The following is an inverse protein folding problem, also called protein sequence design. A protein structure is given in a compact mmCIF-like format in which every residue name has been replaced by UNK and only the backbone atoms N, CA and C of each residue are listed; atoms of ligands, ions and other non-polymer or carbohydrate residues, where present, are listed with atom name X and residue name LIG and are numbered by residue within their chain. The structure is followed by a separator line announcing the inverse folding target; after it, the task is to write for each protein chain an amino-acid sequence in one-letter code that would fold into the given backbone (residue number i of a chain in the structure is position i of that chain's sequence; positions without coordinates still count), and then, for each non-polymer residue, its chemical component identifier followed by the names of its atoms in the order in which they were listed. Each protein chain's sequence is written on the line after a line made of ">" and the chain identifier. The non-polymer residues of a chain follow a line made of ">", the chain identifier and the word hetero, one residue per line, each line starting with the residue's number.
data_IF_500969131003
#
_entry.id   IF_500969131003
#
_cell.length_a   1.000
_cell.length_b   1.000
_cell.length_c   1.000
_cell.angle_alpha   90.00
_cell.angle_beta   90.00
_cell.angle_gamma   90.00
#
_symmetry.space_group_name_H-M   'P 1'
#
loop_
_entity.id
_entity.type
_entity.pdbx_description
1 polymer ?
#
# COMPACT_ATOMS: atom_id res chain seq x y z
N UNK A 1 17.16 1.35 2.19
CA UNK A 1 17.86 -0.06 2.27
C UNK A 1 18.30 -0.09 3.82
N UNK A 2 19.11 1.03 4.50
CA UNK A 2 19.49 1.16 5.98
C UNK A 2 18.09 1.19 6.55
N UNK A 3 16.90 1.21 6.59
CA UNK A 3 15.83 1.32 7.32
C UNK A 3 15.52 -0.47 7.49
N UNK A 4 15.92 -0.87 6.66
CA UNK A 4 15.00 -2.05 6.31
C UNK A 4 15.84 -3.64 6.52
N UNK A 5 17.54 -3.21 6.52
CA UNK A 5 18.32 -3.73 7.87
C UNK A 5 18.64 -4.01 8.78
N UNK A 6 18.41 -2.50 9.22
CA UNK A 6 18.36 -2.24 10.98
C UNK A 6 16.90 -2.71 11.39
N UNK A 7 16.10 -2.88 10.40
CA UNK A 7 14.88 -3.45 11.31
C UNK A 7 15.41 -5.39 11.64
N UNK A 8 15.54 -5.90 10.20
CA UNK A 8 15.91 -7.19 10.17
C UNK A 8 17.55 -7.83 11.31
N UNK A 9 18.19 -6.31 11.35
CA UNK A 9 19.07 -6.83 13.00
C UNK A 9 18.23 -6.49 14.02
N UNK A 10 17.36 -5.30 13.91
CA UNK A 10 16.49 -5.53 15.35
C UNK A 10 16.19 -7.00 15.56
N UNK A 11 15.39 -8.00 14.73
CA UNK A 11 14.58 -8.44 15.00
C UNK A 11 15.76 -9.98 15.15
N UNK A 12 17.05 -9.91 15.25
CA UNK A 12 17.75 -10.97 14.69
C UNK A 12 18.29 -11.50 13.62
N UNK A 13 18.31 -10.95 12.58
CA UNK A 13 18.29 -11.61 11.12
C UNK A 13 19.47 -10.89 10.67
N UNK A 14 21.05 -11.07 10.87
CA UNK A 14 22.03 -10.25 10.69
C UNK A 14 22.72 -11.32 9.56
N UNK A 15 23.13 -10.25 8.87
CA UNK A 15 23.77 -10.07 7.41
C UNK A 15 25.32 -10.98 7.38
N UNK A 16 24.72 -12.09 6.91
CA UNK A 16 25.88 -12.55 6.54
C UNK A 16 26.74 -14.09 7.60
N UNK A 17 25.13 -14.38 8.78
CA UNK A 17 24.95 -15.08 9.83
C UNK A 17 23.90 -16.16 9.49
N UNK A 18 22.92 -15.44 9.17
CA UNK A 18 21.41 -16.25 8.98
C UNK A 18 20.85 -15.87 8.39
N UNK A 19 21.21 -14.50 7.31
CA UNK A 19 20.57 -13.72 6.32
C UNK A 19 21.35 -13.06 5.11
N UNK A 20 20.82 -12.74 4.43
CA UNK A 20 21.88 -12.16 3.60
C UNK A 20 20.58 -11.18 2.79
N UNK A 21 21.46 -10.23 2.52
CA UNK A 21 20.53 -8.61 1.77
C UNK A 21 20.97 -8.57 0.64
N UNK A 22 20.62 -8.53 -0.34
CA UNK A 22 21.56 -8.04 -1.70
C UNK A 22 20.46 -7.41 -2.24
N UNK A 23 21.07 -5.99 -2.91
CA UNK A 23 20.45 -4.72 -3.76
C UNK A 23 21.33 -4.99 -5.22
N UNK A 24 20.68 -5.45 -6.25
CA UNK A 24 20.64 -5.52 -7.13
C UNK A 24 19.42 -6.09 -8.15
N UNK A 25 19.55 -5.86 -9.21
CA UNK A 25 18.30 -5.71 -10.30
C UNK A 25 18.68 -7.56 -10.82
N UNK A 26 17.05 -7.95 -10.77
CA UNK A 26 16.45 -9.50 -10.46
C UNK A 26 17.16 -9.61 -11.70
N UNK A 27 17.44 -8.88 -12.84
CA UNK A 27 17.92 -9.59 -14.19
C UNK A 27 19.08 -9.81 -14.10
N UNK A 28 20.15 -9.18 -13.37
CA UNK A 28 21.61 -9.78 -13.41
C UNK A 28 22.15 -10.00 -12.45
N UNK A 29 20.41 -10.80 -11.34
CA UNK A 29 21.08 -11.57 -10.50
C UNK A 29 20.55 -13.32 -10.74
N UNK A 30 21.98 -14.15 -10.82
CA UNK A 30 21.79 -15.52 -10.89
C UNK A 30 21.24 -16.94 -10.09
N UNK A 31 20.41 -17.78 -10.44
CA UNK A 31 20.43 -18.82 -9.02
C UNK A 31 21.77 -19.22 -8.48
N UNK A 32 22.61 -19.22 -9.40
CA UNK A 32 24.16 -19.37 -8.49
C UNK A 32 24.52 -18.16 -7.75
N UNK A 33 24.47 -17.05 -7.95
CA UNK A 33 24.51 -15.95 -7.04
C UNK A 33 23.23 -16.29 -5.91
N UNK A 34 22.78 -16.52 -5.78
CA UNK A 34 21.64 -16.88 -5.00
C UNK A 34 21.89 -18.23 -4.00
N UNK A 35 22.53 -19.23 -4.49
CA UNK A 35 23.09 -20.36 -4.24
C UNK A 35 24.73 -20.15 -3.19
N UNK A 36 25.22 -19.46 -3.89
CA UNK A 36 26.37 -18.38 -3.21
C UNK A 36 26.47 -18.18 -2.02
N UNK A 37 25.12 -16.96 -2.34
CA UNK A 37 24.79 -16.37 -0.69
C UNK A 37 24.71 -17.02 0.26
N UNK A 38 23.62 -18.18 0.16
CA UNK A 38 23.09 -19.11 0.83
C UNK A 38 24.28 -19.75 1.87
N UNK A 39 25.19 -20.46 0.76
CA UNK A 39 26.44 -21.40 1.32
C UNK A 39 27.00 -20.56 2.14
N UNK A 40 27.13 -19.40 1.78
CA UNK A 40 27.99 -18.17 2.57
C UNK A 40 27.89 -17.81 3.99
N UNK A 41 26.60 -18.08 4.12
CA UNK A 41 25.79 -17.90 5.33
C UNK A 41 26.53 -18.63 6.46
N UNK A 42 26.92 -18.26 7.59
CA UNK A 42 27.24 -18.85 8.96
C UNK A 42 27.23 -20.01 9.51
N UNK A 43 25.64 -20.25 9.51
CA UNK A 43 24.64 -21.56 9.38
C UNK A 43 24.81 -22.21 8.59
N UNK A 44 25.39 -22.27 7.20
CA UNK A 44 25.30 -23.31 6.78
C UNK A 44 26.78 -23.21 6.34
N UNK A 45 28.26 -22.58 6.82
CA UNK A 45 29.34 -22.94 6.20
C UNK A 45 29.30 -24.12 6.71
N UNK A 46 29.97 -25.02 5.72
CA UNK A 46 30.52 -26.29 5.47
C UNK A 46 30.14 -27.60 5.38
N UNK A 47 28.45 -27.04 5.64
CA UNK A 47 27.11 -28.06 5.03
C UNK A 47 26.81 -28.13 3.48
N UNK A 48 25.77 -28.83 3.08
CA UNK A 48 25.35 -29.01 1.57
C UNK A 48 24.52 -27.82 1.42
N UNK A 49 24.67 -27.09 0.24
CA UNK A 49 23.26 -26.52 0.14
C UNK A 49 21.87 -26.76 0.60
N UNK A 50 21.30 -26.27 1.54
CA UNK A 50 19.91 -26.67 1.75
C UNK A 50 18.63 -26.56 0.63
N UNK A 51 17.91 -27.40 0.60
CA UNK A 51 16.43 -27.29 0.01
C UNK A 51 16.12 -26.20 -0.03
N UNK A 52 15.49 -25.28 -1.02
CA UNK A 52 15.16 -23.60 -0.77
C UNK A 52 13.44 -24.23 -0.54
N UNK A 53 12.55 -24.12 0.49
CA UNK A 53 10.98 -23.99 1.43
C UNK A 53 10.54 -23.51 0.21
N UNK A 54 10.92 -21.86 0.05
CA UNK A 54 9.84 -20.90 -0.41
C UNK A 54 10.66 -19.83 -0.82
N UNK A 55 9.91 -19.52 -2.34
CA UNK A 55 10.09 -18.14 -2.67
C UNK A 55 9.38 -17.40 -2.78
N UNK A 56 9.06 -16.10 -2.23
CA UNK A 56 8.06 -14.99 -2.01
C UNK A 56 8.62 -13.76 -3.54
N UNK A 57 8.19 -13.30 -3.99
CA UNK A 57 8.10 -12.20 -4.93
C UNK A 57 6.97 -11.20 -5.37
N UNK A 58 7.36 -9.92 -5.42
CA UNK A 58 6.08 -8.95 -5.62
C UNK A 58 7.30 -8.44 -6.96
N UNK A 59 6.97 -8.55 -8.46
CA UNK A 59 7.51 -8.21 -9.60
C UNK A 59 6.68 -6.72 -9.51
N UNK A 60 7.38 -5.72 -9.93
CA UNK A 60 6.99 -4.63 -10.22
C UNK A 60 6.20 -4.66 -11.13
N UNK A 61 4.25 -3.97 -10.25
CA UNK A 61 3.50 -3.18 -10.94
C UNK A 61 3.31 -2.11 -11.18
N UNK A 62 3.99 -1.63 -12.18
CA UNK A 62 3.99 -0.16 -12.26
C UNK A 62 3.34 0.01 -13.85
N UNK A 63 3.69 -0.65 -14.56
CA UNK A 63 2.99 -0.96 -15.57
C UNK A 63 1.28 -1.32 -15.29
N UNK A 64 0.91 -2.05 -14.70
CA UNK A 64 0.03 -2.89 -14.35
C UNK A 64 -1.36 -1.83 -13.63
N UNK A 65 -0.64 -0.94 -12.72
CA UNK A 65 -1.45 -0.24 -12.34
C UNK A 65 -2.49 0.68 -12.46
N UNK A 66 -4.02 -0.09 -11.71
CA UNK A 66 -5.20 1.37 -12.62
C UNK A 66 -4.80 2.64 -12.37
N UNK A 67 -3.94 2.98 -11.12
CA UNK A 67 -3.61 4.38 -10.86
C UNK A 67 -2.59 4.94 -11.76
N UNK A 68 -2.29 3.97 -12.69
CA UNK A 68 -1.23 4.53 -13.81
C UNK A 68 -1.62 4.71 -14.84
N UNK A 69 -0.52 5.25 -16.03
CA UNK A 69 -0.59 5.07 -17.38
C UNK A 69 -1.14 3.72 -18.13
N UNK A 70 -1.02 2.62 -17.26
CA UNK A 70 -1.01 1.49 -18.06
C UNK A 70 -0.28 1.38 -19.46
N UNK A 71 0.57 1.79 -19.47
CA UNK A 71 2.04 1.35 -20.88
C UNK A 71 2.25 0.14 -20.66
N UNK A 72 1.69 -0.57 -21.74
CA UNK A 72 2.15 -1.93 -22.35
C UNK A 72 3.28 -2.01 -22.70
N UNK A 73 4.33 -1.02 -23.05
CA UNK A 73 5.58 -1.49 -23.39
C UNK A 73 6.42 -1.12 -22.53
N UNK A 74 6.15 -0.77 -21.28
CA UNK A 74 7.00 -0.64 -20.26
C UNK A 74 7.76 -2.10 -20.13
N UNK A 75 9.23 -1.83 -19.89
CA UNK A 75 10.12 -3.44 -19.70
C UNK A 75 9.70 -3.45 -18.56
N UNK A 76 9.33 -3.19 -17.63
CA UNK A 76 9.04 -3.56 -16.20
C UNK A 76 7.61 -4.65 -15.44
N UNK A 77 6.76 -4.73 -17.13
CA UNK A 77 5.62 -5.28 -16.91
C UNK A 77 5.97 -6.99 -17.17
N UNK A 78 7.72 -7.36 -18.01
CA UNK A 78 8.20 -8.27 -17.88
C UNK A 78 8.74 -8.83 -17.16
N UNK A 79 8.89 -7.92 -15.86
CA UNK A 79 9.51 -8.63 -14.52
C UNK A 79 8.70 -9.95 -14.28
N UNK A 80 8.30 -10.24 -14.14
CA UNK A 80 7.30 -11.41 -13.51
C UNK A 80 8.00 -12.40 -14.49
N UNK A 81 8.29 -12.34 -15.94
CA UNK A 81 9.58 -13.59 -16.33
C UNK A 81 10.67 -13.97 -15.67
N UNK A 82 10.62 -12.73 -15.36
CA UNK A 82 12.25 -12.67 -14.52
C UNK A 82 12.35 -13.29 -12.80
N UNK A 83 11.24 -13.44 -12.57
CA UNK A 83 10.65 -14.39 -11.64
C UNK A 83 10.58 -15.77 -11.69
N UNK A 84 9.71 -15.71 -12.64
CA UNK A 84 9.56 -17.30 -13.48
C UNK A 84 11.46 -18.01 -13.37
N UNK A 85 11.91 -16.88 -14.36
CA UNK A 85 13.62 -17.73 -14.19
C UNK A 85 13.86 -17.94 -13.17
N UNK A 86 14.02 -17.30 -12.13
CA UNK A 86 14.79 -17.48 -10.90
C UNK A 86 14.31 -18.84 -10.01
N UNK A 87 12.97 -18.53 -10.18
CA UNK A 87 12.40 -19.91 -9.50
C UNK A 87 12.61 -21.27 -10.43
N UNK A 88 12.82 -21.22 -11.74
CA UNK A 88 13.82 -22.69 -12.34
C UNK A 88 15.12 -22.82 -12.38
N UNK A 89 15.72 -21.64 -11.69
CA UNK A 89 17.17 -21.42 -11.64
C UNK A 89 17.46 -22.34 -9.72
N UNK A 90 16.77 -22.14 -8.99
CA UNK A 90 16.92 -22.61 -8.08
C UNK A 90 15.94 -23.14 -6.99
N UNK A 91 14.73 -23.67 -7.91
CA UNK A 91 13.62 -24.73 -7.91
C UNK A 91 13.09 -25.02 -6.06
N UNK A 92 12.67 -24.00 -5.62
CA UNK A 92 11.88 -24.12 -4.06
C UNK A 92 10.98 -25.18 -4.37
N UNK A 93 10.63 -25.55 -3.10
CA UNK A 93 9.39 -26.01 -2.74
C UNK A 93 7.71 -25.62 -3.02
N UNK A 94 7.58 -24.40 -2.69
CA UNK A 94 6.42 -23.80 -2.48
C UNK A 94 6.76 -22.11 -3.45
N UNK A 95 5.95 -21.89 -3.62
CA UNK A 95 6.12 -19.87 -4.66
C UNK A 95 4.67 -19.38 -4.11
N UNK A 96 5.00 -17.79 -4.02
CA UNK A 96 4.28 -17.25 -3.48
C UNK A 96 4.81 -15.87 -4.41
N UNK A 97 3.47 -15.28 -5.49
CA UNK A 97 3.79 -14.05 -5.98
C UNK A 97 2.73 -13.21 -6.01
N UNK A 98 3.01 -11.76 -5.13
CA UNK A 98 1.75 -11.02 -5.16
C UNK A 98 2.07 -10.03 -6.38
N UNK A 99 0.64 -9.00 -6.57
CA UNK A 99 0.94 -8.25 -7.41
C UNK A 99 -0.43 -7.47 -7.05
N UNK A 100 -0.67 -6.54 -8.20
CA UNK A 100 -1.92 -5.88 -8.18
C UNK A 100 -3.17 -5.84 -8.87
N UNK A 101 -4.12 -5.76 -8.36
CA UNK A 101 -5.48 -6.44 -9.14
C UNK A 101 -5.51 -5.83 -10.77
N UNK A 102 -4.98 -5.23 -10.93
CA UNK A 102 -4.50 -4.85 -12.67
C UNK A 102 -3.52 -6.26 -13.36
N UNK A 103 -3.21 -7.06 -12.61
CA UNK A 103 -2.14 -7.85 -13.09
C UNK A 103 -2.81 -9.20 -13.84
N UNK A 104 -4.48 -9.22 -13.42
CA UNK A 104 -5.52 -10.31 -13.60
C UNK A 104 -5.92 -9.79 -15.40
N UNK A 105 -5.85 -8.39 -15.49
CA UNK A 105 -6.43 -8.35 -17.11
C UNK A 105 -5.27 -7.63 -17.83
N UNK A 106 -4.08 -7.81 -17.72
CA UNK A 106 -3.33 -7.01 -18.57
C UNK A 106 -2.61 -8.00 -19.59
N UNK A 107 -3.19 -7.75 -20.72
CA UNK A 107 -3.15 -8.51 -22.12
C UNK A 107 -2.05 -8.48 -22.85
N UNK A 108 -0.81 -9.48 -22.84
CA UNK A 108 0.60 -9.02 -24.13
C UNK A 108 -0.13 -9.21 -25.71
N UNK A 109 1.14 -9.07 -26.41
CA UNK A 109 0.99 -9.26 -27.62
C UNK A 109 2.61 -9.64 -27.90
N UNK A 110 2.66 -10.35 -28.86
CA UNK A 110 3.66 -10.83 -29.08
C UNK A 110 5.07 -11.76 -28.49
N UNK A 111 3.88 -11.53 -27.12
CA UNK A 111 4.82 -12.43 -25.83
C UNK A 111 5.63 -14.05 -25.75
N UNK A 112 6.96 -13.99 -26.03
CA UNK A 112 7.29 -14.98 -25.58
C UNK A 112 8.03 -15.12 -24.12
N UNK A 113 7.53 -16.23 -23.74
CA UNK A 113 8.00 -16.76 -22.06
C UNK A 113 9.51 -16.93 -22.18
N UNK A 114 9.64 -17.33 -21.17
CA UNK A 114 11.39 -17.73 -20.32
C UNK A 114 11.48 -19.69 -21.06
N UNK A 115 10.48 -19.56 -20.98
CA UNK A 115 10.11 -21.70 -21.85
C UNK A 115 10.51 -21.83 -23.01
N UNK A 116 10.40 -19.96 -23.78
CA UNK A 116 10.23 -20.60 -25.26
C UNK A 116 8.92 -20.21 -25.91
N UNK A 117 7.73 -20.69 -24.96
CA UNK A 117 6.56 -20.56 -26.04
C UNK A 117 6.05 -19.16 -26.26
N UNK A 118 5.56 -19.11 -27.32
CA UNK A 118 5.29 -18.12 -27.79
C UNK A 118 3.46 -17.68 -27.61
N UNK A 119 3.09 -17.31 -27.01
CA UNK A 119 1.57 -16.66 -26.56
C UNK A 119 0.76 -15.97 -27.77
N UNK A 120 -0.89 -16.68 -27.72
CA UNK A 120 -1.37 -16.15 -28.59
C UNK A 120 -1.49 -14.58 -28.10
N UNK A 121 -1.90 -13.06 -29.25
CA UNK A 121 -2.25 -11.80 -28.75
C UNK A 121 -3.51 -12.12 -27.78
N UNK A 122 -3.27 -11.29 -26.74
CA UNK A 122 -4.34 -10.65 -26.07
C UNK A 122 -3.79 -11.92 -24.62
N UNK A 123 -3.40 -12.87 -24.93
CA UNK A 123 -2.88 -13.35 -23.60
C UNK A 123 -2.59 -12.80 -22.25
N UNK A 124 -3.49 -13.26 -21.23
CA UNK A 124 -3.29 -12.25 -20.07
C UNK A 124 -2.35 -12.90 -19.01
N UNK A 125 -2.02 -12.21 -18.13
CA UNK A 125 -0.74 -12.82 -17.41
C UNK A 125 -1.01 -13.82 -16.59
N UNK A 126 -2.29 -13.76 -15.50
CA UNK A 126 -2.53 -15.28 -14.56
C UNK A 126 -1.96 -16.47 -15.76
N UNK A 127 -2.62 -16.27 -17.03
CA UNK A 127 -2.67 -17.53 -18.05
C UNK A 127 -0.84 -18.03 -18.55
N UNK A 128 -0.40 -17.02 -18.74
CA UNK A 128 0.70 -16.96 -19.00
C UNK A 128 2.07 -17.72 -17.99
N UNK A 129 1.71 -17.09 -16.88
CA UNK A 129 2.48 -16.89 -15.74
C UNK A 129 2.40 -18.39 -15.53
N UNK A 130 1.06 -19.43 -15.43
CA UNK A 130 0.64 -20.53 -15.08
C UNK A 130 1.25 -21.41 -15.76
N UNK A 131 0.78 -21.22 -17.15
CA UNK A 131 1.92 -22.06 -18.18
C UNK A 131 3.25 -22.00 -18.19
N UNK A 132 3.83 -21.19 -17.96
CA UNK A 132 5.20 -20.68 -17.86
C UNK A 132 5.84 -21.62 -16.29
N UNK A 133 5.24 -21.54 -15.37
CA UNK A 133 5.21 -22.39 -14.01
C UNK A 133 5.00 -23.65 -14.28
N UNK A 134 3.99 -24.25 -14.94
CA UNK A 134 3.72 -26.04 -15.40
C UNK A 134 5.13 -26.03 -15.92
N UNK A 135 5.23 -25.69 -17.59
CA UNK A 135 6.64 -25.69 -18.00
C UNK A 135 7.83 -26.51 -17.06
N UNK A 136 8.07 -25.32 -16.17
CA UNK A 136 8.87 -25.75 -15.40
C UNK A 136 8.87 -26.56 -13.91
N UNK A 137 7.77 -27.06 -14.50
CA UNK A 137 7.27 -28.86 -12.91
C UNK A 137 6.71 -27.93 -11.99
N UNK A 138 6.12 -26.99 -11.99
CA UNK A 138 4.86 -26.20 -10.47
C UNK A 138 3.52 -26.34 -11.40
N UNK A 139 3.03 -26.94 -10.42
CA UNK A 139 1.31 -26.57 -10.20
C UNK A 139 0.94 -25.72 -9.54
N UNK A 140 -0.18 -25.24 -9.79
CA UNK A 140 -0.35 -23.79 -9.47
C UNK A 140 -1.76 -23.53 -8.56
N UNK A 141 -2.15 -22.89 -7.77
CA UNK A 141 -3.96 -23.11 -7.03
C UNK A 141 -4.58 -21.59 -8.67
N UNK A 142 -5.66 -21.78 -8.60
CA UNK A 142 -6.49 -20.66 -9.00
C UNK A 142 -5.83 -19.02 -7.94
N UNK A 143 -5.54 -18.15 -8.53
CA UNK A 143 -5.41 -17.05 -8.29
C UNK A 143 -6.43 -16.55 -7.75
N UNK A 144 -6.10 -15.96 -6.07
CA UNK A 144 -7.29 -14.88 -5.74
C UNK A 144 -6.90 -13.62 -5.41
N UNK A 145 -7.56 -12.89 -5.40
CA UNK A 145 -7.65 -11.95 -4.95
C UNK A 145 -7.77 -11.52 -3.28
N UNK A 146 -6.98 -10.99 -2.62
CA UNK A 146 -7.09 -10.72 -1.15
C UNK A 146 -7.34 -9.43 -0.68
N UNK A 147 -8.08 -9.33 0.02
CA UNK A 147 -8.18 -7.78 0.55
C UNK A 147 -7.45 -8.39 2.22
N UNK A 148 -6.62 -7.00 2.30
CA UNK A 148 -5.89 -6.95 3.84
C UNK A 148 -6.95 -6.77 5.24
N UNK A 149 -7.67 -6.00 4.60
CA UNK A 149 -8.57 -5.92 5.83
C UNK A 149 -9.57 -6.47 6.19
N UNK A 150 -9.59 -7.71 5.59
CA UNK A 150 -10.09 -9.09 5.85
C UNK A 150 -9.27 -10.24 6.73
N UNK A 151 -8.28 -9.82 6.56
CA UNK A 151 -6.74 -10.03 7.91
C UNK A 151 -6.25 -9.88 8.98
N UNK A 152 -7.24 -8.55 9.64
CA UNK A 152 -7.11 -7.78 10.41
C UNK A 152 -5.81 -6.45 10.16
N UNK A 153 -5.85 -6.11 9.01
CA UNK A 153 -4.74 -4.98 8.61
C UNK A 153 -6.05 -3.47 8.50
N UNK A 154 -5.87 -2.62 9.10
CA UNK A 154 -6.91 -1.49 9.18
C UNK A 154 -6.63 -0.44 7.85
N UNK A 155 -6.52 -1.11 6.49
CA UNK A 155 -6.65 -0.55 5.24
C UNK A 155 -7.31 -1.44 4.27
N UNK A 156 -8.02 -1.01 3.09
CA UNK A 156 -8.15 -1.39 2.10
C UNK A 156 -7.37 -2.16 0.84
N UNK A 157 -6.65 -3.22 0.85
CA UNK A 157 -5.79 -3.67 -0.17
C UNK A 157 -5.47 -4.83 -0.47
N UNK A 158 -6.32 -4.75 -1.87
CA UNK A 158 -6.38 -5.71 -2.71
C UNK A 158 -5.14 -6.26 -3.16
N UNK A 159 -5.18 -7.47 -3.29
CA UNK A 159 -3.47 -8.56 -3.62
C UNK A 159 -4.23 -9.67 -4.40
N UNK A 160 -3.55 -9.37 -6.03
CA UNK A 160 -3.76 -10.74 -6.45
C UNK A 160 -2.28 -11.67 -5.78
N UNK A 161 -2.67 -12.70 -5.31
CA UNK A 161 -1.86 -13.81 -4.81
C UNK A 161 -1.85 -15.04 -5.35
N UNK A 162 -0.44 -15.64 -6.27
CA UNK A 162 -0.66 -16.59 -6.85
C UNK A 162 0.21 -17.65 -5.86
N UNK A 163 -0.45 -18.90 -5.76
CA UNK A 163 0.20 -19.90 -5.33
C UNK A 163 0.67 -21.12 -5.70
N UNK A 164 2.67 -21.38 -5.77
CA UNK A 164 2.45 -22.47 -6.60
C UNK A 164 3.22 -23.37 -5.53
N UNK A 165 3.35 -25.24 -6.21
CA UNK A 165 4.21 -25.87 -5.35
C UNK A 165 4.49 -26.82 -6.68
N UNK A 166 6.27 -27.15 -6.43
CA UNK A 166 6.70 -28.38 -7.00
C UNK A 166 5.68 -29.41 -6.90
N UNK A 167 5.29 -29.98 -8.64
CA UNK A 167 4.89 -31.41 -8.71
C UNK A 167 5.48 -32.36 -8.00
N UNK A 168 4.59 -32.94 -7.45
CA UNK A 168 4.47 -34.12 -6.58
C UNK A 168 4.56 -33.94 -4.92
N UNK A 169 4.82 -32.58 -4.09
CA UNK A 169 4.54 -31.94 -3.13
C UNK A 169 2.70 -31.93 -2.95
N UNK A 170 2.83 -31.46 -1.35
CA UNK A 170 1.02 -31.56 -0.97
C UNK A 170 0.51 -29.98 -1.29
N UNK A 171 -0.50 -30.26 -2.15
CA UNK A 171 -1.12 -28.49 -2.81
C UNK A 171 -0.91 -27.81 -1.33
N UNK A 172 -0.65 -26.56 -1.65
CA UNK A 172 -1.46 -25.95 0.10
C UNK A 172 -2.40 -25.33 -0.30
N UNK A 173 -2.98 -24.05 0.93
CA UNK A 173 -4.15 -23.65 0.63
C UNK A 173 -3.98 -22.02 0.72
N UNK A 174 -5.07 -21.23 0.46
CA UNK A 174 -5.23 -19.94 0.97
C UNK A 174 -5.76 -19.74 2.39
N UNK A 175 -5.42 -18.84 3.30
CA UNK A 175 -5.40 -18.86 4.53
C UNK A 175 -6.99 -18.41 4.37
N UNK A 176 -7.90 -18.82 4.75
CA UNK A 176 -9.53 -17.76 5.01
C UNK A 176 -9.41 -16.38 5.72
N UNK A 177 -9.97 -15.78 5.71
CA UNK A 177 -10.67 -14.47 6.59
C UNK A 177 -10.56 -15.06 7.87
N UNK A 178 -9.69 -14.40 8.36
CA UNK A 178 -9.92 -13.90 10.00
C UNK A 178 -10.59 -12.93 10.51
N UNK A 179 -11.41 -12.05 9.68
CA UNK A 179 -11.97 -10.83 10.27
C UNK A 179 -13.36 -10.65 9.45
N UNK A 180 -14.17 -10.58 9.64
CA UNK A 180 -15.45 -10.45 9.05
C UNK A 180 -15.73 -9.11 8.61
N UNK A 181 -16.49 -8.86 7.02
CA UNK A 181 -16.42 -7.73 6.93
C UNK A 181 -17.54 -6.31 7.31
N UNK A 182 -17.88 -6.37 8.50
CA UNK A 182 -18.54 -6.13 9.94
C UNK A 182 -17.83 -5.64 10.96
N UNK A 183 -16.06 -6.63 11.21
CA UNK A 183 -15.64 -6.68 12.46
C UNK A 183 -14.29 -5.86 11.60
N UNK A 184 -14.19 -4.97 10.45
CA UNK A 184 -12.45 -5.09 10.04
C UNK A 184 -12.73 -3.60 11.12
N UNK A 185 -11.20 -3.73 10.66
CA UNK A 185 -10.43 -2.68 11.90
C UNK A 185 -10.78 -0.98 11.30
N UNK A 186 -11.27 0.05 11.94
CA UNK A 186 -11.23 1.09 11.72
C UNK A 186 -9.78 1.89 11.73
N UNK A 187 -10.04 3.16 10.94
CA UNK A 187 -8.70 3.85 11.34
C UNK A 187 -9.06 4.47 12.37
N UNK A 188 -10.18 4.81 13.11
CA UNK A 188 -10.02 4.84 14.64
C UNK A 188 -9.63 4.10 15.57
N UNK A 189 -9.70 2.40 15.01
CA UNK A 189 -9.15 0.97 15.91
C UNK A 189 -7.56 1.58 16.18
N UNK A 190 -7.24 1.63 15.00
CA UNK A 190 -5.80 2.06 14.86
C UNK A 190 -5.13 3.18 15.04
N UNK A 191 -5.22 4.46 14.65
CA UNK A 191 -4.38 5.50 14.81
C UNK A 191 -5.79 6.80 15.82
N UNK A 192 -6.43 6.38 16.32
CA UNK A 192 -7.51 7.09 16.92
C UNK A 192 -6.63 7.94 18.74
N UNK A 193 -5.71 7.42 19.14
CA UNK A 193 -4.43 7.55 20.16
C UNK A 193 -3.65 9.01 19.17
N UNK A 194 -3.17 8.70 18.11
CA UNK A 194 -2.69 9.71 17.70
C UNK A 194 -2.88 11.07 17.44
N UNK A 195 -4.23 11.28 17.55
CA UNK A 195 -4.87 12.50 17.57
C UNK A 195 -4.20 13.54 18.27
N UNK A 196 -3.87 14.29 17.76
CA UNK A 196 -3.17 15.69 18.37
C UNK A 196 -3.85 16.43 19.23
N UNK A 197 -5.01 16.41 18.87
CA UNK A 197 -5.69 17.46 19.89
C UNK A 197 -6.62 16.53 20.88
N UNK A 198 -5.60 16.79 22.46
CA UNK A 198 -5.93 15.86 23.43
C UNK A 198 -7.31 15.99 24.03
N UNK A 199 -8.21 16.69 23.59
CA UNK A 199 -9.67 16.74 24.03
C UNK A 199 -10.72 16.36 23.18
N UNK A 200 -10.52 16.12 22.02
CA UNK A 200 -10.54 15.32 20.80
C UNK A 200 -10.41 13.38 20.45
N UNK A 201 -9.12 13.49 20.87
CA UNK A 201 -8.51 12.48 21.26
C UNK A 201 -8.94 11.94 22.65
N UNK A 202 -9.59 12.15 23.69
CA UNK A 202 -10.03 12.02 25.04
C UNK A 202 -11.78 11.56 24.52
N UNK A 203 -12.41 12.02 23.97
CA UNK A 203 -13.66 11.80 23.29
C UNK A 203 -13.75 10.83 22.69
N UNK A 204 -13.02 10.51 21.75
CA UNK A 204 -13.25 9.38 20.57
C UNK A 204 -12.22 8.00 21.15
N UNK A 205 -11.27 8.23 21.72
CA UNK A 205 -10.48 7.21 21.81
C UNK A 205 -9.77 7.03 23.68
N UNK A 206 -10.68 6.78 24.59
CA UNK A 206 -10.67 7.61 25.62
C UNK A 206 -9.31 6.19 26.39
N UNK A 207 -9.53 5.13 25.87
CA UNK A 207 -8.45 3.88 26.21
C UNK A 207 -7.59 3.04 24.85
N UNK A 208 -6.60 2.77 25.06
CA UNK A 208 -6.05 2.03 23.71
C UNK A 208 -7.26 0.81 23.07
N UNK A 209 -7.40 0.43 22.09
CA UNK A 209 -7.71 -0.43 21.61
C UNK A 209 -6.75 -1.64 21.42
N UNK A 210 -7.36 -3.04 21.36
CA UNK A 210 -6.47 -3.96 21.34
C UNK A 210 -5.45 -3.93 20.23
N UNK A 211 -5.30 -3.33 19.04
CA UNK A 211 -4.52 -2.87 17.93
C UNK A 211 -3.40 -1.71 18.22
N UNK A 212 -3.74 -1.16 19.44
CA UNK A 212 -3.21 0.27 19.24
C UNK A 212 -1.52 -0.25 20.17
N UNK A 213 -2.05 -1.22 21.33
CA UNK A 213 -1.16 -2.07 22.34
C UNK A 213 -1.08 -2.97 21.26
N UNK A 214 -0.79 -3.99 20.87
CA UNK A 214 -0.49 -4.39 19.60
C UNK A 214 0.28 -3.82 19.04
N UNK A 215 0.59 -2.74 18.92
CA UNK A 215 1.46 -1.54 17.84
C UNK A 215 2.36 -1.55 18.47
N UNK A 216 2.15 -0.54 19.88
CA UNK A 216 3.08 -0.35 21.63
C UNK A 216 4.08 -1.38 21.35
N UNK A 217 3.37 -2.82 21.85
CA UNK A 217 4.19 -3.92 22.64
C UNK A 217 4.54 -4.83 20.93
N UNK A 218 4.64 -4.24 20.35
CA UNK A 218 5.13 -5.23 18.88
C UNK A 218 4.50 -5.99 18.57
N UNK A 219 3.83 -6.72 17.47
CA UNK A 219 3.39 -7.76 16.85
C UNK A 219 4.19 -8.54 16.41
N UNK A 220 5.54 -8.37 15.49
CA UNK A 220 6.59 -9.33 15.02
C UNK A 220 7.59 -9.82 15.74
N UNK A 221 7.28 -10.78 15.78
CA UNK A 221 8.46 -11.55 16.97
C UNK A 221 9.82 -11.96 16.06
N UNK A 222 11.17 -11.26 17.10
CA UNK A 222 12.10 -11.62 16.13
C UNK A 222 12.78 -13.03 16.65
N UNK A 223 13.94 -13.40 16.03
CA UNK A 223 14.24 -15.04 16.03
C UNK A 223 14.28 -16.15 17.58
N UNK A 224 14.48 -14.93 18.48
CA UNK A 224 14.16 -14.99 20.00
C UNK A 224 12.53 -15.67 20.48
N UNK A 225 11.58 -15.11 19.14
CA UNK A 225 10.33 -15.21 19.15
C UNK A 225 9.29 -14.44 20.01
N UNK A 226 10.39 -12.96 20.62
CA UNK A 226 9.92 -12.21 21.40
C UNK A 226 9.43 -10.98 20.63
N UNK A 227 8.47 -10.12 20.55
CA UNK A 227 8.14 -8.72 19.84
C UNK A 227 8.90 -8.19 20.16
N UNK A 228 9.31 -6.75 19.54
CA UNK A 228 10.32 -5.81 20.17
C UNK A 228 9.08 -4.75 20.29
N UNK A 229 9.10 -4.43 21.81
CA UNK A 229 7.90 -3.27 22.23
C UNK A 229 8.78 -1.89 21.45
N UNK A 230 7.65 -0.96 21.79
CA UNK A 230 8.26 0.35 21.05
C UNK A 230 8.78 1.17 22.97
N UNK A 231 10.19 1.83 22.75
CA UNK A 231 10.05 2.82 23.97
C UNK A 231 9.72 3.82 23.31
N UNK A 232 9.47 4.71 22.51
CA UNK A 232 9.31 5.89 21.92
C UNK A 232 8.65 6.31 20.88
N UNK A 233 7.55 6.55 20.93
CA UNK A 233 6.60 6.66 19.61
C UNK A 233 7.52 8.29 18.26
N UNK A 234 7.62 7.25 17.52
CA UNK A 234 8.94 8.09 16.46
C UNK A 234 7.36 8.51 15.35
N UNK A 235 8.11 9.61 14.23
CA UNK A 235 7.71 9.55 12.97
C UNK A 235 6.16 10.54 13.12
N UNK A 236 5.89 11.45 13.89
CA UNK A 236 4.78 11.46 14.28
C UNK A 236 4.71 13.36 13.79
N UNK A 237 5.80 13.63 13.55
CA UNK A 237 5.99 15.17 12.64
C UNK A 237 4.80 15.25 11.66
N UNK A 238 3.99 16.08 11.75
CA UNK A 238 3.10 16.92 10.94
C UNK A 238 3.47 17.63 10.02
N UNK A 239 3.47 17.64 8.25
CA UNK A 239 3.42 18.56 7.61
C UNK A 239 2.88 19.52 7.88
N UNK A 240 3.55 20.85 8.03
CA UNK A 240 3.03 22.06 7.57
C UNK A 240 2.50 22.39 6.59
N UNK A 241 1.35 23.26 6.92
CA UNK A 241 0.54 23.41 5.73
C UNK A 241 -0.15 24.81 5.89
N UNK A 242 -0.35 25.87 4.93
CA UNK A 242 -0.62 27.19 4.65
C UNK A 242 -2.36 26.96 4.93
N UNK A 243 -2.96 28.30 5.64
CA UNK A 243 -4.22 28.54 5.72
C UNK A 243 -5.04 27.86 4.34
N UNK A 244 -5.02 28.54 3.34
CA UNK A 244 -5.61 28.11 2.28
C UNK A 244 -5.41 26.44 2.31
N UNK A 245 -4.16 26.18 2.55
CA UNK A 245 -4.64 24.25 2.65
C UNK A 245 -5.55 23.61 3.89
N UNK A 246 -5.35 24.10 4.58
CA UNK A 246 -6.39 24.03 6.14
C UNK A 246 -7.92 24.27 6.31
N UNK A 247 -8.40 25.75 5.68
CA UNK A 247 -9.32 26.13 4.85
C UNK A 247 -9.87 25.13 3.87
N UNK A 248 -9.11 24.60 3.07
CA UNK A 248 -9.62 23.78 1.90
C UNK A 248 -9.88 22.49 2.74
N UNK A 249 -8.94 21.82 3.20
CA UNK A 249 -9.40 20.42 3.99
C UNK A 249 -10.45 20.07 4.71
N UNK A 250 -11.13 21.60 5.71
CA UNK A 250 -12.28 21.89 6.50
C UNK A 250 -13.14 21.26 5.72
N UNK A 251 -13.09 21.56 3.89
CA UNK A 251 -14.54 21.71 3.22
C UNK A 251 -14.75 20.11 2.97
N UNK A 252 -14.09 19.54 2.75
CA UNK A 252 -14.45 18.14 3.39
C UNK A 252 -14.92 17.56 4.49
N UNK A 253 -16.26 16.50 3.85
CA UNK A 253 -16.92 15.87 4.83
C UNK A 253 -15.75 14.59 5.16
N UNK A 254 -16.36 13.37 5.97
CA UNK A 254 -15.44 12.43 6.47
C UNK A 254 -15.46 11.30 5.37
N UNK A 255 -14.97 10.40 4.74
CA UNK A 255 -15.60 10.09 3.58
C UNK A 255 -15.36 9.92 1.99
N UNK A 256 -15.36 12.02 2.15
CA UNK A 256 -15.66 12.38 1.35
C UNK A 256 -14.09 12.73 -0.05
N UNK A 257 -14.41 12.36 -1.14
CA UNK A 257 -13.19 12.48 -1.94
C UNK A 257 -13.16 14.10 -2.67
N UNK A 258 -12.07 14.63 -3.31
CA UNK A 258 -12.21 15.70 -4.19
C UNK A 258 -13.42 15.97 -5.43
N UNK A 259 -13.81 14.79 -5.78
CA UNK A 259 -14.32 14.46 -7.03
C UNK A 259 -15.94 15.08 -6.58
N UNK A 260 -16.18 14.31 -5.36
CA UNK A 260 -17.50 13.76 -4.58
C UNK A 260 -18.18 15.85 -3.95
N UNK A 261 -16.85 16.61 -3.67
CA UNK A 261 -16.69 17.69 -3.11
C UNK A 261 -16.96 18.27 -4.02
N UNK A 262 -16.26 18.40 -5.29
CA UNK A 262 -16.55 19.17 -6.15
C UNK A 262 -18.19 19.06 -6.68
N UNK A 263 -18.98 17.81 -6.87
CA UNK A 263 -20.10 17.92 -7.21
C UNK A 263 -21.01 18.68 -5.93
N UNK A 264 -20.69 17.99 -5.03
CA UNK A 264 -21.61 18.83 -3.69
C UNK A 264 -21.38 20.45 -4.01
N UNK A 265 -20.80 21.26 -4.07
CA UNK A 265 -20.37 22.13 -4.16
C UNK A 265 -20.98 23.10 -5.59
N UNK A 266 -20.79 22.29 -6.20
CA UNK A 266 -21.88 22.51 -7.89
C UNK A 266 -23.44 22.56 -7.49
N UNK A 267 -23.52 21.30 -6.84
CA UNK A 267 -24.87 20.94 -7.26
C UNK A 267 -25.70 21.59 -5.49
N UNK A 268 -24.93 22.17 -4.61
CA UNK A 268 -25.49 22.20 -3.31
C UNK A 268 -25.35 23.64 -2.84
N UNK A 269 -24.16 23.86 -3.60
CA UNK A 269 -23.52 24.70 -3.18
C UNK A 269 -22.68 24.81 -1.41
N UNK A 270 -21.92 25.97 -0.93
CA UNK A 270 -21.12 25.18 -0.19
C UNK A 270 -21.27 26.91 0.83
N UNK A 271 -20.90 27.01 1.93
CA UNK A 271 -20.79 28.33 3.08
C UNK A 271 -19.44 28.05 3.60
N UNK A 272 -18.69 29.50 2.66
CA UNK A 272 -17.38 29.82 2.86
C UNK A 272 -16.86 30.99 4.08
N UNK A 273 -18.02 31.62 4.47
CA UNK A 273 -18.06 32.52 4.80
C UNK A 273 -16.83 32.31 5.96
N UNK A 274 -16.77 31.63 7.23
CA UNK A 274 -15.29 31.30 7.91
C UNK A 274 -14.10 31.13 6.99
N UNK A 275 -13.81 30.76 6.01
CA UNK A 275 -12.94 30.79 4.95
C UNK A 275 -11.72 32.02 4.80
N UNK A 276 -11.56 33.19 4.98
CA UNK A 276 -10.59 33.92 5.10
C UNK A 276 -9.83 33.92 3.84
N UNK A 277 -8.70 33.05 4.07
CA UNK A 277 -7.43 32.32 3.22
C UNK A 277 -7.87 32.07 2.01
N UNK A 278 -9.30 31.36 1.99
CA UNK A 278 -9.81 30.85 0.62
C UNK A 278 -10.79 31.88 0.06
N UNK A 279 -11.69 32.43 0.52
CA UNK A 279 -12.36 33.57 -0.16
C UNK A 279 -10.91 34.83 -0.90
N UNK A 280 -10.16 35.52 -0.09
CA UNK A 280 -8.74 35.94 -0.34
C UNK A 280 -8.28 35.19 -1.72
N UNK A 281 -7.86 34.37 -1.87
CA UNK A 281 -7.41 33.22 -3.06
C UNK A 281 -8.23 33.85 -4.01
N UNK A 282 -9.54 33.06 -3.86
CA UNK A 282 -11.05 33.14 -4.80
C UNK A 282 -10.42 34.83 -5.40
N UNK A 283 -10.95 35.85 -4.57
CA UNK A 283 -10.73 37.32 -5.08
C UNK A 283 -9.43 37.74 -6.07
N UNK A 284 -8.49 36.94 -5.46
CA UNK A 284 -7.19 37.39 -6.31
C UNK A 284 -7.10 36.46 -8.00
N UNK A 285 -7.65 35.57 -7.69
CA UNK A 285 -8.05 34.82 -9.13
C UNK A 285 -9.11 35.66 -10.20
N UNK A 286 -10.16 36.32 -9.36
CA UNK A 286 -11.35 36.31 -10.23
C UNK A 286 -11.66 38.07 -10.06
N UNK A 287 -10.95 38.79 -9.71
CA UNK A 287 -11.17 40.00 -8.77
C UNK A 287 -12.74 40.15 -8.90
N UNK A 288 -13.47 39.37 -8.10
CA UNK A 288 -14.91 39.63 -7.63
C UNK A 288 -14.33 40.15 -5.94
N UNK A 289 -15.13 40.84 -5.51
CA UNK A 289 -15.11 40.71 -4.01
C UNK A 289 -15.44 40.33 -2.77
N UNK A 290 -15.14 40.02 -1.54
CA UNK A 290 -15.31 38.79 -0.99
C UNK A 290 -16.74 38.84 -0.84
N UNK A 291 -17.84 39.66 -0.71
CA UNK A 291 -19.03 39.34 -0.74
C UNK A 291 -20.09 38.63 -1.85
N UNK A 292 -18.92 38.95 -3.09
CA UNK A 292 -19.61 38.21 -4.25
C UNK A 292 -19.13 36.59 -4.00
N UNK A 293 -17.81 36.37 -3.49
CA UNK A 293 -17.50 35.17 -3.98
C UNK A 293 -17.70 33.99 -2.60
N UNK A 294 -18.38 34.72 -1.60
CA UNK A 294 -19.17 34.13 -0.50
C UNK A 294 -20.62 34.16 -1.29
N UNK A 295 -21.04 34.68 -1.62
CA UNK A 295 -22.82 34.64 -1.98
C UNK A 295 -22.55 33.72 -3.56
N UNK A 296 -21.86 33.45 -4.18
CA UNK A 296 -21.57 32.61 -5.52
C UNK A 296 -21.45 31.11 -5.10
N UNK A 297 -20.96 31.17 -3.77
CA UNK A 297 -20.49 29.90 -3.49
C UNK A 297 -22.03 29.30 -2.37
N UNK A 298 -22.09 30.60 -1.83
CA UNK A 298 -23.71 29.60 -1.00
C UNK A 298 -24.68 29.12 -1.58
N UNK A 299 -24.84 29.57 -3.10
CA UNK A 299 -25.54 28.63 -4.34
C UNK A 299 -25.17 28.28 -4.56
N UNK A 300 -26.34 26.72 -5.29
CA UNK A 300 -25.72 26.00 -6.34
C UNK A 300 -25.77 27.06 -7.81
N UNK A 301 -24.37 25.89 -8.72
CA UNK A 301 -24.40 26.51 -9.82
C UNK A 301 -22.54 27.56 -9.99
N UNK A 302 -22.17 27.04 -8.69
CA UNK A 302 -20.99 27.72 -9.07
C UNK A 302 -19.98 27.30 -10.14
N UNK A 303 -19.42 28.21 -11.02
CA UNK A 303 -18.97 27.56 -12.42
C UNK A 303 -17.38 26.56 -12.01
N UNK A 304 -17.48 25.68 -13.14
CA UNK A 304 -15.98 24.73 -12.86
C UNK A 304 -14.72 25.52 -12.44
N UNK A 305 -14.18 26.97 -13.31
CA UNK A 305 -13.47 27.42 -13.25
C UNK A 305 -13.45 27.24 -11.68
N UNK A 306 -14.06 28.59 -11.42
CA UNK A 306 -14.42 29.26 -10.18
C UNK A 306 -14.05 27.78 -8.38
N UNK A 307 -14.29 27.14 -8.46
CA UNK A 307 -14.66 25.51 -7.92
C UNK A 307 -12.83 25.03 -8.12
N UNK A 308 -12.55 24.82 -8.97
CA UNK A 308 -10.93 24.81 -9.00
C UNK A 308 -9.89 25.30 -8.90
N UNK A 309 -10.60 26.60 -8.59
CA UNK A 309 -9.53 27.77 -7.64
C UNK A 309 -9.83 27.83 -6.14
N UNK A 310 -11.17 27.04 -5.98
CA UNK A 310 -11.40 26.87 -4.43
C UNK A 310 -10.44 25.36 -4.36
N UNK A 311 -10.76 24.52 -4.75
CA UNK A 311 -10.12 23.20 -4.40
C UNK A 311 -9.04 22.31 -5.10
N UNK A 312 -8.34 23.13 -6.30
CA UNK A 312 -7.38 22.57 -7.12
C UNK A 312 -8.09 21.76 -8.11
N UNK A 313 -7.32 21.51 -8.66
CA UNK A 313 -7.33 20.06 -10.04
C UNK A 313 -7.20 18.26 -9.47
N UNK A 314 -6.62 18.65 -8.05
CA UNK A 314 -6.38 16.93 -7.58
C UNK A 314 -7.74 16.50 -7.48
N UNK A 315 -8.43 15.59 -8.13
CA UNK A 315 -9.68 14.93 -7.66
C UNK A 315 -9.58 13.74 -6.66
N UNK A 316 -8.16 13.32 -6.62
CA UNK A 316 -7.73 12.36 -5.54
C UNK A 316 -7.57 12.27 -4.58
N UNK A 317 -7.47 13.28 -3.91
CA UNK A 317 -7.89 14.24 -2.79
C UNK A 317 -9.12 13.57 -1.80
N UNK A 318 -8.77 12.95 -0.51
CA UNK A 318 -9.54 11.82 0.10
C UNK A 318 -9.73 12.65 1.51
N UNK A 319 -11.02 13.19 2.26
CA UNK A 319 -10.50 13.02 3.81
C UNK A 319 -11.47 11.94 4.22
N UNK A 320 -10.12 10.91 4.80
CA UNK A 320 -10.77 9.25 5.52
C UNK A 320 -12.37 9.16 6.46
N UNK A 321 -12.69 8.06 6.46
CA UNK A 321 -14.24 8.05 7.07
C UNK A 321 -12.93 7.46 8.66
N UNK A 322 -13.22 7.85 9.74
CA UNK A 322 -12.66 7.20 11.03
C UNK A 322 -13.31 5.51 11.22
N UNK A 323 -14.54 5.60 11.07
CA UNK A 323 -15.37 4.17 11.00
C UNK A 323 -14.95 2.89 10.18
N UNK A 324 -13.83 3.77 8.94
CA UNK A 324 -13.32 2.80 8.17
C UNK A 324 -12.14 2.22 8.11
N UNK A 325 -11.64 1.07 7.62
CA UNK A 325 -10.03 1.07 7.21
C UNK A 325 -10.20 2.11 6.23
N UNK A 326 -8.28 2.59 6.72
CA UNK A 326 -8.18 3.21 5.67
C UNK A 326 -8.07 2.83 3.65
N UNK A 327 -8.15 3.55 2.84
CA UNK A 327 -8.04 3.48 1.63
C UNK A 327 -6.78 2.34 1.61
N UNK A 328 -6.20 2.18 0.61
CA UNK A 328 -4.99 1.63 -0.23
C UNK A 328 -3.72 2.88 -0.18
N UNK A 329 -2.60 2.65 0.90
CA UNK A 329 -1.94 4.20 0.78
C UNK A 329 -0.81 3.40 -0.51
N UNK A 330 -0.74 5.31 -1.06
CA UNK A 330 0.66 5.19 -1.80
C UNK A 330 1.37 6.32 -1.50
N UNK A 331 2.31 5.99 -2.49
CA UNK A 331 3.65 6.58 -2.15
C UNK A 331 3.32 8.64 -1.47
N UNK A 332 2.62 8.65 -1.87
CA UNK A 332 2.56 10.25 -1.45
C UNK A 332 1.15 10.11 -0.23
N UNK A 333 1.44 10.58 1.11
CA UNK A 333 0.37 11.37 1.94
C UNK A 333 -0.40 12.03 1.84
N UNK A 334 0.09 12.77 1.02
CA UNK A 334 -0.30 14.62 1.03
C UNK A 334 -2.09 14.58 0.06
N UNK A 335 -2.34 13.26 -0.65
CA UNK A 335 -3.68 13.04 -0.91
C UNK A 335 -4.66 12.64 -0.13
N UNK A 336 -4.46 12.39 1.08
CA UNK A 336 -4.96 12.08 1.96
C UNK A 336 -5.59 13.14 3.54
N UNK A 337 -6.50 13.46 3.83
CA UNK A 337 -6.48 14.29 5.33
C UNK A 337 -7.23 13.66 6.07
N UNK A 338 -6.64 13.97 6.99
CA UNK A 338 -7.38 13.27 8.63
C UNK A 338 -8.70 13.33 8.96
N UNK A 339 -9.63 12.72 9.33
CA UNK A 339 -10.82 13.01 9.53
C UNK A 339 -11.04 14.19 10.85
N UNK A 340 -10.02 13.88 11.80
CA UNK A 340 -10.22 14.68 13.17
C UNK A 340 -9.72 16.28 13.16
N UNK A 341 -8.97 16.23 12.04
CA UNK A 341 -7.91 17.74 12.03
C UNK A 341 -7.71 17.70 10.33
N UNK A 342 -7.88 18.89 10.06
CA UNK A 342 -7.34 19.96 9.05
C UNK A 342 -6.26 19.52 7.96
N UNK A 343 -5.50 18.78 8.73
CA UNK A 343 -3.66 18.01 8.14
C UNK A 343 -4.11 16.76 6.91
N UNK A 344 -2.58 16.27 6.82
CA UNK A 344 -2.19 15.42 6.14
C UNK A 344 -2.05 14.11 7.18
N UNK A 345 -1.79 13.27 7.19
CA UNK A 345 -1.12 12.02 8.01
C UNK A 345 0.11 12.29 8.26
N UNK A 346 0.68 11.79 9.67
CA UNK A 346 1.99 11.38 9.99
C UNK A 346 2.23 10.25 9.14
N UNK A 347 4.18 9.94 9.25
CA UNK A 347 4.55 9.28 9.14
C UNK A 347 3.71 7.52 10.04
N UNK A 348 3.67 7.91 10.94
CA UNK A 348 3.20 6.80 12.06
C UNK A 348 2.04 6.57 11.89
N UNK A 349 1.47 7.30 11.44
CA UNK A 349 -0.14 7.21 11.71
C UNK A 349 -0.05 6.28 10.39
N UNK A 350 0.49 6.38 8.77
CA UNK A 350 -0.09 5.83 7.99
C UNK A 350 1.01 4.45 8.17
N UNK A 351 2.42 4.58 8.44
CA UNK A 351 2.63 2.88 9.31
C UNK A 351 1.51 2.04 9.95
N UNK A 352 1.02 2.56 10.96
CA UNK A 352 -0.36 1.45 11.99
C UNK A 352 -1.09 1.46 11.13
N UNK A 353 -1.52 2.31 9.62
CA UNK A 353 -2.24 1.70 8.82
C UNK A 353 -1.81 0.34 8.12
N UNK A 354 -0.68 0.10 8.14
CA UNK A 354 -0.18 -0.86 7.49
C UNK A 354 0.39 -1.72 8.13
N UNK A 355 -0.09 -1.86 9.70
CA UNK A 355 -0.01 -3.24 10.63
C UNK A 355 1.90 -2.50 10.89
N UNK A 356 2.27 -1.83 11.04
CA UNK A 356 4.12 -1.46 11.12
C UNK A 356 3.78 -1.64 12.90
N UNK A 357 5.03 -2.27 13.42
CA UNK A 357 4.55 -1.49 14.89
C UNK A 357 5.55 -0.37 15.04
N UNK A 358 4.98 0.18 16.53
CA UNK A 358 5.83 1.35 16.36
C UNK A 358 7.03 1.44 17.14
N UNK A 359 8.04 0.31 17.52
CA UNK A 359 9.08 0.07 17.77
C UNK A 359 10.32 -0.01 16.00
N UNK A 360 9.06 0.21 14.90
CA UNK A 360 9.77 0.24 13.38
C UNK A 360 10.07 1.58 13.11
#
# INVERSE_FOLDING_TARGET
>A
ELTYTHRHEQLGLIQGKNTWFERSDIRDLTGNDIRKYITNLEIFKGKEMPEIDLMIGGPSCQGFSRAGRRDKSDPRNMLFGEYVRVVNEIKPKYIVLENVEGFVDMQFIGYKGITGIEYPDGSVTPFILRSELSEIGYDTLEPRILNAADYGVPQRRNRIIFIGYRRGLTPPQYPEPTVKPHEQLSLLDAIGDLITDSRKRHAVNPTHTKYQQDSINGRTPGVDGKPIPSKKLLNTELSRQTDVVRERFELFAPGESGSNLKKRIMEQGIDISEKPALINLCCEKTNLSPEEIVSIFKQPGACKELVEILLTKKNIRQRWDPNQPSATIVTIADDYISPWEPRTFSVREMARCQSFDDSF
#
